data_IF_889157309527
#
_entry.id   IF_889157309527
#
_cell.length_a   1.000
_cell.length_b   1.000
_cell.length_c   1.000
_cell.angle_alpha   90.00
_cell.angle_beta   90.00
_cell.angle_gamma   90.00
#
_symmetry.space_group_name_H-M   'P 1'
#
loop_
_entity.id
_entity.type
_entity.pdbx_description
1 polymer ?
#
# COMPACT_ATOMS: atom_id res chain seq x y z
N UNK A 1 2.67 15.03 3.50
CA UNK A 1 2.52 13.85 2.70
C UNK A 1 1.57 13.43 2.11
N UNK A 2 1.09 12.03 1.30
CA UNK A 2 -0.53 12.23 0.78
C UNK A 2 -0.89 11.07 1.42
N UNK A 3 -2.57 10.88 1.86
CA UNK A 3 -3.62 10.05 2.17
C UNK A 3 -3.54 8.96 1.11
N UNK A 4 -3.67 7.74 0.80
CA UNK A 4 -3.71 7.07 0.41
C UNK A 4 -5.22 5.90 0.69
N UNK A 5 -6.34 5.91 0.85
CA UNK A 5 -7.25 5.40 1.26
C UNK A 5 -7.02 4.06 0.13
N UNK A 6 -7.52 2.90 1.46
CA UNK A 6 -6.83 1.46 0.67
C UNK A 6 -8.75 0.81 0.35
N UNK A 7 -8.80 -0.38 -0.79
CA UNK A 7 -9.71 -1.16 -0.94
C UNK A 7 -9.40 -1.99 -1.19
N UNK A 8 -9.20 -3.08 -0.10
CA UNK A 8 -9.02 -4.41 -0.23
C UNK A 8 -10.26 -5.16 -0.93
N UNK A 9 -9.89 -5.90 -1.99
CA UNK A 9 -11.07 -7.09 -2.22
C UNK A 9 -10.77 -8.35 -2.12
N UNK A 10 -11.71 -9.23 -1.88
CA UNK A 10 -11.25 -10.27 -2.01
C UNK A 10 -13.03 -10.86 -1.52
N UNK A 11 -12.79 -12.01 -3.20
CA UNK A 11 -14.56 -12.50 -3.28
C UNK A 11 -15.31 -11.51 -4.10
N UNK A 12 -14.84 -10.46 -4.85
CA UNK A 12 -15.80 -9.32 -5.23
C UNK A 12 -16.13 -8.40 -4.43
N UNK A 13 -15.52 -8.37 -3.12
CA UNK A 13 -16.31 -7.15 -1.90
C UNK A 13 -15.09 -6.23 -1.36
N UNK A 14 -15.21 -5.25 -1.05
CA UNK A 14 -14.70 -4.26 -0.19
C UNK A 14 -14.52 -4.73 1.19
N UNK A 15 -13.22 -5.25 1.72
CA UNK A 15 -12.76 -6.12 3.06
C UNK A 15 -11.49 -5.50 3.69
N UNK A 16 -11.35 -5.80 4.93
CA UNK A 16 -10.77 -5.23 5.89
C UNK A 16 -10.26 -6.71 6.84
N UNK A 17 -8.53 -7.25 6.55
CA UNK A 17 -8.18 -8.25 7.36
C UNK A 17 -7.53 -7.51 8.50
N UNK A 18 -7.92 -8.36 9.71
CA UNK A 18 -6.63 -8.04 11.17
C UNK A 18 -5.68 -8.90 11.33
N UNK A 19 -4.52 -8.05 10.35
CA UNK A 19 -3.63 -8.65 10.93
C UNK A 19 -2.84 -9.85 9.51
N UNK A 20 -3.51 -9.84 8.47
CA UNK A 20 -3.67 -10.34 6.93
C UNK A 20 -4.62 -11.67 7.76
N UNK A 21 -5.33 -11.55 8.41
CA UNK A 21 -5.86 -12.86 8.89
C UNK A 21 -7.20 -12.87 8.18
N UNK A 22 -7.27 -14.19 6.58
CA UNK A 22 -8.80 -13.92 6.13
C UNK A 22 -9.33 -14.62 7.00
N UNK A 23 -9.53 -15.13 8.30
CA UNK A 23 -10.61 -15.81 9.25
C UNK A 23 -11.31 -14.59 10.44
N UNK A 24 -10.26 -13.68 10.05
CA UNK A 24 -10.88 -12.19 10.76
C UNK A 24 -11.14 -11.07 9.76
N UNK A 25 -11.82 -11.50 8.72
CA UNK A 25 -12.20 -10.65 7.66
C UNK A 25 -13.50 -10.08 7.84
N UNK A 26 -13.70 -8.83 8.22
CA UNK A 26 -14.42 -7.62 8.13
C UNK A 26 -14.92 -7.14 6.50
N UNK A 27 -16.35 -7.04 6.17
CA UNK A 27 -16.63 -6.79 4.71
C UNK A 27 -17.30 -5.04 5.18
N UNK A 28 -16.97 -4.45 4.04
CA UNK A 28 -17.31 -3.17 4.55
C UNK A 28 -18.38 -2.44 3.13
N UNK A 29 -18.58 -3.40 1.99
CA UNK A 29 -19.21 -3.01 1.15
C UNK A 29 -18.93 -4.19 0.00
N UNK A 30 -20.26 -4.23 -1.07
CA UNK A 30 -20.61 -4.94 -2.41
C UNK A 30 -19.81 -4.02 -3.25
N UNK A 31 -19.88 -2.55 -3.33
CA UNK A 31 -19.83 -1.86 -4.68
C UNK A 31 -18.08 -1.09 -4.35
N UNK A 32 -17.24 -1.57 -4.62
CA UNK A 32 -15.67 -0.94 -4.15
C UNK A 32 -15.56 0.48 -5.55
N UNK A 33 -16.27 0.25 -6.08
CA UNK A 33 -16.35 1.03 -7.17
C UNK A 33 -17.02 2.94 -6.47
N UNK A 34 -18.20 2.52 -6.08
CA UNK A 34 -19.20 3.37 -5.32
C UNK A 34 -17.71 4.40 -3.92
N UNK A 35 -16.75 3.27 -3.29
CA UNK A 35 -16.02 3.65 -2.35
C UNK A 35 -15.14 4.28 -2.99
N UNK A 36 -14.55 3.92 -4.08
CA UNK A 36 -13.64 4.86 -4.67
C UNK A 36 -13.95 6.07 -4.79
N UNK A 37 -14.85 6.21 -5.20
CA UNK A 37 -15.92 7.79 -6.24
C UNK A 37 -15.82 8.31 -4.53
N UNK A 38 -16.83 8.08 -3.55
CA UNK A 38 -16.46 8.21 -2.23
C UNK A 38 -15.10 9.41 -1.79
N UNK A 39 -13.89 8.38 -1.77
CA UNK A 39 -12.23 8.85 -1.46
C UNK A 39 -12.34 9.79 -2.19
N UNK A 40 -12.52 9.83 -3.97
CA UNK A 40 -11.76 11.42 -4.58
C UNK A 40 -13.12 12.11 -4.40
N UNK A 41 -14.35 11.85 -4.10
CA UNK A 41 -15.50 12.93 -3.89
C UNK A 41 -14.70 13.88 -2.45
N UNK A 42 -13.97 13.25 -1.45
CA UNK A 42 -13.51 13.90 -0.28
C UNK A 42 -12.46 14.19 -0.49
N UNK A 43 -11.52 14.11 -1.44
CA UNK A 43 -10.32 14.94 -1.63
C UNK A 43 -9.53 14.14 -2.32
N UNK A 44 -9.25 12.52 -1.94
CA UNK A 44 -7.91 11.95 -2.12
C UNK A 44 -7.39 12.08 -3.39
N UNK A 45 -5.62 12.27 -3.42
CA UNK A 45 -5.53 12.25 -4.98
C UNK A 45 -4.60 10.80 -5.38
N UNK A 46 -5.04 10.06 -4.37
CA UNK A 46 -4.12 8.59 -4.97
C UNK A 46 -5.74 7.67 -4.66
N UNK A 47 -6.04 6.53 -4.96
CA UNK A 47 -6.14 5.23 -4.27
C UNK A 47 -5.43 3.98 -4.32
N UNK A 48 -5.34 3.46 -2.83
CA UNK A 48 -4.26 2.24 -2.84
C UNK A 48 -5.87 0.82 -3.13
N UNK A 49 -5.41 0.04 -3.92
CA UNK A 49 -6.09 -1.26 -4.05
C UNK A 49 -5.19 -2.49 -3.79
N UNK A 50 -5.97 -3.57 -3.36
CA UNK A 50 -5.19 -5.21 -3.46
C UNK A 50 -6.08 -5.99 -3.58
N UNK A 51 -5.77 -6.90 -4.42
CA UNK A 51 -5.98 -8.01 -5.03
C UNK A 51 -5.75 -8.86 -4.34
N UNK A 52 -6.58 -9.41 -3.14
CA UNK A 52 -6.68 -10.23 -1.90
C UNK A 52 -6.63 -11.88 -2.00
N UNK A 53 -7.15 -12.08 -3.22
CA UNK A 53 -7.54 -13.34 -3.71
C UNK A 53 -5.90 -13.70 -4.46
N UNK A 54 -5.33 -12.57 -5.27
CA UNK A 54 -4.20 -12.97 -6.05
C UNK A 54 -3.22 -12.99 -5.40
N UNK A 55 -2.79 -12.12 -4.29
CA UNK A 55 -2.19 -12.35 -2.98
C UNK A 55 -1.63 -13.79 -2.97
N UNK A 56 -2.76 -14.24 -2.27
CA UNK A 56 -3.14 -15.68 -1.68
C UNK A 56 -3.19 -16.80 -2.88
N UNK A 57 -3.46 -16.74 -3.86
CA UNK A 57 -3.88 -18.06 -4.53
C UNK A 57 -3.05 -17.70 -6.10
N UNK A 58 -2.54 -16.52 -6.52
CA UNK A 58 -1.98 -16.28 -7.81
C UNK A 58 -2.85 -16.00 -8.92
N UNK A 59 -4.20 -16.06 -8.60
CA UNK A 59 -5.62 -15.84 -9.36
C UNK A 59 -6.44 -14.43 -9.61
N UNK A 60 -5.83 -13.73 -10.12
CA UNK A 60 -6.56 -12.60 -10.23
C UNK A 60 -7.97 -12.09 -10.55
N UNK A 61 -8.78 -12.96 -9.45
CA UNK A 61 -10.34 -12.55 -9.38
C UNK A 61 -10.80 -11.28 -9.74
N UNK A 62 -10.67 -10.41 -8.65
CA UNK A 62 -10.38 -8.94 -8.85
C UNK A 62 -9.94 -8.17 -9.45
N UNK A 63 -9.65 -8.64 -10.55
CA UNK A 63 -8.76 -7.86 -11.62
C UNK A 63 -9.84 -6.48 -12.10
N UNK A 64 -11.23 -7.94 -12.59
CA UNK A 64 -11.96 -6.47 -13.70
C UNK A 64 -13.07 -5.76 -12.54
N UNK A 65 -12.50 -5.25 -11.42
CA UNK A 65 -13.18 -4.54 -10.08
C UNK A 65 -12.28 -3.89 -10.46
N UNK A 66 -10.63 -3.95 -10.27
CA UNK A 66 -9.94 -2.79 -10.22
C UNK A 66 -9.88 -2.04 -11.37
N UNK A 67 -10.13 -2.90 -12.53
CA UNK A 67 -10.34 -1.62 -14.04
C UNK A 67 -12.00 -1.24 -13.92
N UNK A 68 -12.88 -1.64 -13.18
CA UNK A 68 -13.86 -0.94 -13.01
C UNK A 68 -13.43 0.35 -11.74
N UNK A 69 -12.86 -0.20 -10.90
CA UNK A 69 -12.30 1.23 -9.99
C UNK A 69 -11.63 2.76 -10.70
N UNK A 70 -10.85 1.98 -11.67
CA UNK A 70 -9.99 2.93 -12.28
C UNK A 70 -10.06 3.71 -13.49
N UNK A 71 -11.23 3.06 -14.31
CA UNK A 71 -12.46 3.74 -14.84
C UNK A 71 -13.41 4.90 -14.76
N UNK A 72 -13.69 4.67 -13.21
CA UNK A 72 -14.94 5.48 -12.58
C UNK A 72 -13.89 6.81 -11.86
N UNK A 73 -12.56 6.98 -12.18
CA UNK A 73 -11.73 7.87 -11.20
C UNK A 73 -11.05 8.73 -11.74
N UNK A 74 -10.39 10.06 -11.47
CA UNK A 74 -9.65 10.66 -12.23
C UNK A 74 -8.31 10.91 -11.80
N UNK A 75 -7.96 10.00 -10.75
CA UNK A 75 -7.01 10.61 -9.62
C UNK A 75 -6.09 8.93 -10.33
N UNK A 76 -5.09 8.94 -9.83
CA UNK A 76 -4.18 7.16 -10.11
C UNK A 76 -4.17 6.41 -9.22
N UNK A 77 -4.34 5.22 -9.23
CA UNK A 77 -4.86 4.08 -8.78
C UNK A 77 -3.66 3.28 -8.81
N UNK A 78 -3.16 2.76 -7.58
CA UNK A 78 -1.91 1.99 -6.90
C UNK A 78 -2.50 0.55 -6.87
N UNK A 79 -2.38 -0.46 -7.42
CA UNK A 79 -2.63 -2.33 -7.20
C UNK A 79 -1.36 -3.12 -7.00
N UNK A 80 -2.06 -3.83 -5.81
CA UNK A 80 -1.06 -4.61 -5.48
C UNK A 80 -1.91 -6.20 -5.20
N UNK A 81 -0.72 -7.39 -5.34
CA UNK A 81 -1.70 -8.39 -4.85
C UNK A 81 -0.96 -9.70 -6.19
N UNK A 82 -0.41 -10.76 -6.14
CA UNK A 82 -0.68 -11.68 -6.97
C UNK A 82 0.09 -10.95 -8.13
N UNK A 83 1.12 -10.25 -7.96
CA UNK A 83 2.80 -9.25 -8.61
C UNK A 83 3.37 -9.99 -8.78
N UNK A 84 3.37 -11.45 -9.84
CA UNK A 84 4.58 -12.09 -9.77
C UNK A 84 5.11 -12.57 -11.22
N UNK A 85 4.90 -11.59 -12.13
CA UNK A 85 5.49 -12.02 -13.65
C UNK A 85 4.89 -10.70 -14.57
N UNK A 86 5.98 -10.40 -15.71
CA UNK A 86 5.85 -9.32 -16.75
C UNK A 86 4.35 -9.55 -17.44
N UNK A 87 3.91 -10.66 -17.26
CA UNK A 87 2.33 -10.46 -18.32
C UNK A 87 1.15 -9.90 -16.79
N UNK A 88 1.52 -10.19 -15.38
CA UNK A 88 0.63 -9.92 -14.16
C UNK A 88 1.04 -8.15 -14.39
N UNK A 89 1.95 -8.00 -14.01
CA UNK A 89 2.03 -6.41 -14.60
C UNK A 89 1.75 -5.62 -15.77
N UNK A 90 1.57 -5.95 -17.27
CA UNK A 90 1.53 -5.93 -17.79
C UNK A 90 -0.57 -5.65 -17.91
N UNK A 91 -1.03 -6.71 -17.35
CA UNK A 91 -2.35 -6.92 -17.28
C UNK A 91 -3.00 -6.13 -16.65
N UNK A 92 -2.05 -5.27 -15.41
CA UNK A 92 -2.79 -3.98 -14.30
C UNK A 92 -2.52 -2.98 -15.05
N UNK A 93 -1.36 -2.61 -15.98
CA UNK A 93 -0.81 -1.42 -17.00
C UNK A 93 -2.21 -1.27 -17.76
N UNK A 94 -2.10 -2.20 -18.72
CA UNK A 94 -3.51 -2.33 -20.10
C UNK A 94 -4.94 -1.88 -19.45
N UNK A 95 -5.34 -2.16 -17.85
CA UNK A 95 -6.64 -1.75 -17.33
C UNK A 95 -6.28 -0.19 -16.88
N UNK A 96 -5.17 0.47 -16.69
CA UNK A 96 -5.31 1.91 -16.34
C UNK A 96 -4.56 1.90 -15.15
N UNK A 97 -4.10 0.86 -13.98
CA UNK A 97 -3.29 0.90 -12.93
C UNK A 97 -2.25 2.48 -12.88
N UNK A 98 -1.85 3.00 -12.42
CA UNK A 98 -0.86 3.90 -12.28
C UNK A 98 0.58 3.75 -11.92
N UNK A 99 0.47 2.68 -10.97
CA UNK A 99 1.58 1.74 -10.60
C UNK A 99 1.23 0.57 -9.93
N UNK A 100 2.31 -0.39 -10.31
CA UNK A 100 1.97 -1.26 -9.45
C UNK A 100 2.76 -1.97 -8.39
N UNK A 101 2.34 -2.75 -7.46
CA UNK A 101 3.16 -2.89 -5.99
C UNK A 101 3.72 -4.63 -6.15
N UNK A 102 4.84 -4.77 -5.88
CA UNK A 102 5.21 -5.61 -5.67
C UNK A 102 5.74 -6.45 -4.92
N UNK A 103 5.38 -7.61 -4.01
CA UNK A 103 5.94 -7.41 -2.46
C UNK A 103 6.94 -8.89 -2.77
N UNK A 104 6.77 -9.97 -2.26
CA UNK A 104 7.69 -10.99 -2.22
C UNK A 104 8.17 -11.22 -3.34
N UNK A 105 7.84 -11.35 -4.94
CA UNK A 105 7.96 -11.44 -5.80
C UNK A 105 9.35 -10.30 -6.26
N UNK A 106 9.32 -9.31 -5.43
CA UNK A 106 10.40 -8.33 -5.80
C UNK A 106 11.28 -8.95 -4.73
N UNK A 107 11.26 -9.56 -3.67
CA UNK A 107 12.57 -10.00 -3.02
C UNK A 107 12.84 -11.04 -3.65
N UNK A 108 12.59 -12.12 -4.32
CA UNK A 108 12.82 -13.26 -4.48
C UNK A 108 13.74 -13.25 -5.53
N UNK A 109 13.10 -11.94 -6.87
CA UNK A 109 13.64 -11.77 -8.20
C UNK A 109 13.73 -10.56 -8.35
N UNK A 110 14.79 -9.74 -8.00
CA UNK A 110 15.11 -8.35 -8.34
C UNK A 110 14.78 -7.93 -10.17
N UNK A 111 15.45 -9.05 -10.62
CA UNK A 111 15.74 -8.67 -12.14
C UNK A 111 13.89 -8.38 -12.35
N UNK A 112 12.92 -9.04 -12.03
CA UNK A 112 11.84 -9.15 -12.11
C UNK A 112 11.26 -7.44 -12.17
N UNK A 113 11.68 -6.98 -11.13
CA UNK A 113 11.13 -5.43 -10.73
C UNK A 113 11.52 -4.32 -12.09
N UNK A 114 12.98 -4.62 -12.06
CA UNK A 114 13.52 -4.06 -13.34
C UNK A 114 13.34 -4.16 -14.15
N UNK A 115 12.69 -5.58 -15.25
CA UNK A 115 12.22 -5.95 -16.28
C UNK A 115 10.79 -5.04 -16.38
N UNK A 116 10.08 -4.77 -14.84
CA UNK A 116 8.63 -4.30 -14.82
C UNK A 116 9.19 -2.59 -15.23
N UNK A 117 9.64 -2.28 -13.96
CA UNK A 117 9.96 -0.65 -13.64
C UNK A 117 10.12 -0.26 -15.29
N UNK A 118 11.47 -1.08 -16.24
CA UNK A 118 11.50 -0.57 -17.28
C UNK A 118 10.18 0.57 -18.04
N UNK A 119 9.15 -0.37 -17.76
CA UNK A 119 7.77 -0.62 -19.03
C UNK A 119 6.52 0.67 -18.00
N UNK A 120 6.62 0.20 -16.78
CA UNK A 120 5.94 0.84 -16.17
C UNK A 120 6.27 1.37 -14.55
N UNK A 121 5.53 1.94 -13.75
CA UNK A 121 5.64 2.42 -12.43
C UNK A 121 5.57 1.40 -11.32
N UNK A 122 6.72 1.23 -10.77
CA UNK A 122 6.61 0.03 -9.36
C UNK A 122 7.11 0.64 -8.19
N UNK A 123 6.02 0.20 -7.46
CA UNK A 123 6.53 0.05 -5.55
C UNK A 123 6.82 -1.05 -5.14
N UNK A 124 8.07 -1.01 -4.42
CA UNK A 124 8.21 -2.29 -3.56
C UNK A 124 7.31 -2.72 -2.48
N UNK A 125 6.65 -3.48 -2.03
CA UNK A 125 5.99 -3.93 -1.09
C UNK A 125 6.61 -4.62 0.05
N UNK A 126 7.03 -3.96 1.16
CA UNK A 126 8.26 -4.74 2.40
C UNK A 126 6.94 -5.11 3.53
N UNK A 127 6.21 -6.24 3.77
CA UNK A 127 5.55 -5.98 4.72
C UNK A 127 6.96 -7.04 6.23
N UNK A 128 6.74 -5.78 6.78
CA UNK A 128 7.36 -6.33 8.32
C UNK A 128 6.97 -6.29 9.04
N UNK A 129 7.47 -7.83 10.33
CA UNK A 129 7.42 -8.09 11.18
C UNK A 129 8.13 -7.42 12.46
N UNK A 130 8.80 -6.26 12.94
CA UNK A 130 10.12 -5.58 13.88
C UNK A 130 10.71 -5.72 12.32
N UNK A 131 11.86 -6.23 12.55
CA UNK A 131 12.87 -5.73 11.42
C UNK A 131 12.86 -6.90 10.22
N UNK A 132 12.12 -8.16 10.34
CA UNK A 132 11.83 -8.90 9.11
C UNK A 132 10.94 -8.87 8.14
N UNK A 133 11.51 -8.74 7.12
CA UNK A 133 10.78 -9.01 5.64
C UNK A 133 9.67 -9.93 5.46
N UNK A 134 8.16 -10.26 5.90
CA UNK A 134 7.10 -11.27 5.60
C UNK A 134 7.27 -11.41 4.43
N UNK A 135 6.90 -12.69 3.73
CA UNK A 135 6.64 -13.15 2.35
C UNK A 135 5.26 -14.09 2.22
N UNK A 136 5.02 -14.16 1.09
CA UNK A 136 3.52 -14.72 0.98
C UNK A 136 2.26 -14.87 1.80
N UNK A 137 1.83 -13.43 1.64
CA UNK A 137 0.67 -13.08 2.48
C UNK A 137 1.12 -13.15 3.83
N UNK A 138 2.03 -12.73 4.57
CA UNK A 138 2.24 -12.60 5.74
C UNK A 138 2.60 -14.10 6.57
N UNK A 139 2.36 -15.10 5.31
CA UNK A 139 2.49 -16.45 6.39
C UNK A 139 3.86 -17.15 6.70
N UNK A 140 4.96 -16.92 6.05
CA UNK A 140 6.28 -17.30 6.17
C UNK A 140 7.32 -15.51 6.81
N UNK A 141 8.22 -16.01 7.49
CA UNK A 141 9.19 -14.79 7.47
C UNK A 141 10.62 -15.40 6.40
N UNK A 142 10.97 -14.32 5.80
CA UNK A 142 11.88 -14.20 4.62
C UNK A 142 13.36 -14.44 5.06
N UNK A 143 13.23 -14.57 6.11
CA UNK A 143 15.02 -14.53 7.21
C UNK A 143 15.77 -12.87 6.99
N UNK A 144 15.35 -12.34 5.83
CA UNK A 144 16.12 -10.72 5.41
C UNK A 144 15.28 -9.91 5.98
N UNK A 145 16.16 -9.35 6.84
CA UNK A 145 15.67 -7.62 7.43
C UNK A 145 15.50 -6.97 6.21
N UNK A 146 14.73 -5.77 6.46
CA UNK A 146 14.24 -5.26 5.84
C UNK A 146 15.52 -3.70 5.10
N UNK A 147 16.54 -3.52 5.91
CA UNK A 147 17.35 -2.87 5.56
C UNK A 147 18.26 -3.81 4.25
N UNK A 148 18.22 -4.97 4.44
CA UNK A 148 18.90 -5.53 3.67
C UNK A 148 18.28 -5.69 2.11
N UNK A 149 16.62 -5.88 2.43
CA UNK A 149 16.08 -6.33 1.59
C UNK A 149 16.43 -4.51 0.73
N UNK A 150 15.87 -3.35 1.31
CA UNK A 150 16.10 -2.31 0.30
C UNK A 150 17.48 -1.96 -0.30
N UNK A 151 18.77 -2.75 0.87
CA UNK A 151 20.15 -2.09 -0.15
C UNK A 151 20.11 -3.79 -1.89
N UNK A 152 19.23 -4.40 -1.62
CA UNK A 152 19.31 -5.54 -2.92
C UNK A 152 18.49 -4.82 -3.54
N UNK A 153 17.72 -3.95 -3.13
CA UNK A 153 16.54 -3.18 -4.27
C UNK A 153 16.06 -2.21 -4.48
N UNK A 154 17.71 -1.00 -4.23
CA UNK A 154 18.01 -0.41 -4.86
C UNK A 154 17.81 0.28 -6.10
N UNK A 155 18.52 -0.39 -7.20
CA UNK A 155 18.75 -0.07 -8.42
C UNK A 155 17.62 -1.14 -9.35
N UNK A 156 16.64 -1.45 -9.06
CA UNK A 156 15.84 -2.15 -9.57
C UNK A 156 14.93 -1.05 -10.54
N UNK A 157 14.61 0.01 -10.23
CA UNK A 157 14.20 1.14 -11.39
C UNK A 157 12.67 1.38 -10.35
N UNK A 158 12.60 0.95 -8.89
CA UNK A 158 11.17 1.53 -8.22
C UNK A 158 11.47 2.96 -8.09
N UNK A 159 10.50 3.43 -8.19
CA UNK A 159 9.91 4.72 -7.44
C UNK A 159 9.52 5.09 -5.71
N UNK A 160 9.10 3.83 -5.46
CA UNK A 160 8.86 4.04 -4.27
C UNK A 160 8.39 2.49 -3.34
N UNK A 161 8.42 2.71 -2.26
CA UNK A 161 8.93 1.67 -1.25
C UNK A 161 7.19 1.94 -0.14
N UNK A 162 6.54 1.06 0.09
CA UNK A 162 5.19 0.91 0.77
C UNK A 162 6.16 0.03 1.74
N UNK A 163 5.87 0.39 3.35
CA UNK A 163 6.35 -0.34 4.42
C UNK A 163 5.05 -0.81 5.21
N UNK A 164 4.61 -1.83 5.39
CA UNK A 164 3.92 -2.40 6.14
C UNK A 164 3.95 -2.53 7.17
N UNK A 165 3.53 -2.26 8.23
CA UNK A 165 4.02 -2.99 9.70
C UNK A 165 2.62 -4.00 10.49
N UNK A 166 3.01 -4.99 10.15
CA UNK A 166 2.41 -6.31 10.13
C UNK A 166 1.42 -6.17 11.69
N UNK A 167 2.48 -6.05 12.53
CA UNK A 167 1.86 -5.86 13.89
C UNK A 167 0.86 -5.08 14.63
N UNK A 168 0.73 -3.79 13.59
CA UNK A 168 0.08 -2.70 13.77
C UNK A 168 -1.51 -2.60 12.75
N UNK A 169 -0.84 -3.56 12.05
CA UNK A 169 -1.99 -3.85 11.03
C UNK A 169 -3.57 -3.91 11.65
N UNK A 170 -4.64 -2.98 10.75
CA UNK A 170 -5.56 -3.35 11.15
C UNK A 170 -6.23 -3.23 13.12
N UNK A 171 -5.19 -2.50 13.63
CA UNK A 171 -5.33 -2.72 15.22
C UNK A 171 -5.51 -1.42 15.64
N UNK A 172 -4.80 -0.01 14.92
CA UNK A 172 -5.36 1.09 15.22
C UNK A 172 -4.75 1.22 16.59
N UNK A 173 -3.65 0.67 16.23
CA UNK A 173 -2.79 1.31 17.70
C UNK A 173 -1.52 2.77 18.04
N UNK A 174 -1.35 2.89 16.75
CA UNK A 174 -0.55 4.20 16.24
C UNK A 174 0.78 3.52 15.07
N UNK A 175 0.92 4.51 14.09
CA UNK A 175 2.47 3.58 13.56
C UNK A 175 3.61 3.71 13.99
N UNK A 176 4.62 2.97 13.93
CA UNK A 176 6.10 2.77 14.18
C UNK A 176 6.99 4.32 13.46
N UNK A 177 6.56 5.42 13.97
CA UNK A 177 7.06 6.28 12.98
C UNK A 177 8.62 6.37 13.67
N UNK A 178 9.34 5.84 14.45
CA UNK A 178 10.71 5.80 14.87
C UNK A 178 11.49 4.39 13.33
N UNK A 179 10.47 3.30 13.46
CA UNK A 179 10.83 3.09 12.22
C UNK A 179 10.77 2.77 11.35
N UNK A 180 9.63 4.04 10.97
CA UNK A 180 9.46 4.70 9.47
C UNK A 180 10.81 6.05 8.81
N UNK A 181 11.43 6.39 10.48
CA UNK A 181 12.61 7.70 10.34
C UNK A 181 13.63 6.29 9.43
N UNK A 182 13.92 5.30 10.15
CA UNK A 182 15.24 4.53 9.85
C UNK A 182 15.20 4.41 8.34
N UNK A 183 13.82 3.58 7.70
CA UNK A 183 14.27 3.34 6.68
C UNK A 183 13.88 4.61 5.38
N UNK A 184 13.64 5.72 6.14
CA UNK A 184 13.37 7.07 5.44
C UNK A 184 14.75 7.48 5.09
N UNK A 185 15.53 7.34 6.19
CA UNK A 185 16.76 7.27 5.67
C UNK A 185 17.70 6.56 5.01
N UNK A 186 17.38 5.19 5.03
CA UNK A 186 17.93 4.17 4.36
C UNK A 186 17.89 3.93 2.62
N UNK A 187 17.14 4.87 2.04
CA UNK A 187 16.81 4.79 0.65
C UNK A 187 16.63 5.65 0.48
N UNK A 188 16.41 6.03 -1.06
CA UNK A 188 16.05 7.32 -2.03
C UNK A 188 15.12 7.38 -2.56
N UNK A 189 14.23 6.18 -2.35
CA UNK A 189 12.78 5.66 -2.67
C UNK A 189 12.05 6.66 -1.96
N UNK A 190 10.72 7.12 -2.02
CA UNK A 190 9.62 7.64 -1.95
C UNK A 190 9.30 5.97 -0.63
N UNK A 191 9.11 6.89 0.51
CA UNK A 191 8.60 5.75 1.44
C UNK A 191 7.13 6.26 1.88
N UNK A 192 6.22 5.35 1.66
CA UNK A 192 5.06 5.45 1.81
C UNK A 192 4.55 3.99 3.20
N UNK A 193 3.80 4.95 4.18
CA UNK A 193 3.96 3.99 5.19
C UNK A 193 2.52 3.43 5.29
N UNK A 194 2.38 2.12 5.62
CA UNK A 194 1.17 1.24 5.95
C UNK A 194 0.73 0.68 7.12
N UNK A 195 -0.12 0.50 7.47
CA UNK A 195 -0.47 0.02 9.06
C UNK A 195 -0.47 0.58 10.17
N UNK A 196 -1.35 0.30 11.71
CA UNK A 196 -0.88 0.94 12.78
C UNK A 196 -2.14 2.07 12.74
N UNK A 197 -2.21 3.00 11.85
CA UNK A 197 -3.10 4.52 12.08
C UNK A 197 -4.66 4.21 12.54
N UNK A 198 -4.39 4.91 13.72
CA UNK A 198 -6.03 4.47 14.37
C UNK A 198 -7.09 5.64 13.59
N UNK A 199 -6.05 7.18 14.01
CA UNK A 199 -6.77 8.50 13.46
C UNK A 199 -5.96 9.25 13.03
N UNK A 200 -6.60 10.57 13.28
CA UNK A 200 -6.22 11.85 12.87
C UNK A 200 -5.14 12.12 13.17
N UNK A 201 -4.20 11.78 14.52
CA UNK A 201 -3.49 12.35 15.52
C UNK A 201 -2.20 11.49 15.10
N UNK A 202 -2.41 10.30 14.49
CA UNK A 202 -1.59 9.40 14.07
C UNK A 202 -0.51 9.27 12.72
N UNK A 203 -1.94 9.76 11.79
CA UNK A 203 -1.86 10.46 10.38
C UNK A 203 -0.70 11.70 10.58
N UNK A 204 -1.15 12.65 11.59
CA UNK A 204 -0.19 13.67 11.64
C UNK A 204 1.52 13.39 12.36
N UNK A 205 1.39 12.59 12.59
CA UNK A 205 2.24 11.96 13.35
C UNK A 205 3.40 11.61 12.06
N UNK A 206 2.51 10.71 11.44
CA UNK A 206 3.41 10.35 10.22
C UNK A 206 3.72 11.13 9.04
N UNK A 207 3.43 12.31 9.43
CA UNK A 207 3.53 13.71 8.18
C UNK A 207 4.94 14.27 9.02
N UNK A 208 4.95 14.56 10.17
CA UNK A 208 6.09 14.95 10.89
C UNK A 208 7.52 13.91 10.75
N UNK A 209 7.33 12.85 10.11
CA UNK A 209 8.40 12.17 10.24
C UNK A 209 9.16 13.06 8.96
N UNK A 210 10.31 12.62 9.92
CA UNK A 210 11.76 13.15 8.60
C UNK A 210 12.93 12.12 8.81
N UNK A 211 13.51 12.11 7.97
CA UNK A 211 15.07 11.75 8.39
C UNK A 211 15.89 12.66 7.04
N UNK A 212 17.14 12.48 6.99
CA UNK A 212 17.88 13.07 6.07
C UNK A 212 17.69 14.69 5.07
N UNK A 213 16.74 15.29 5.78
CA UNK A 213 15.79 16.52 5.42
C UNK A 213 14.59 15.87 4.29
N UNK A 214 14.38 14.68 3.95
CA UNK A 214 13.28 14.31 3.53
C UNK A 214 12.15 13.91 4.59
N UNK A 215 10.48 13.69 3.93
CA UNK A 215 9.39 13.26 4.48
C UNK A 215 9.01 12.16 3.96
N UNK A 216 8.15 11.42 4.45
CA UNK A 216 7.14 10.46 4.36
C UNK A 216 6.45 10.81 3.27
N UNK A 217 6.04 10.27 1.56
CA UNK A 217 5.49 10.39 0.82
C UNK A 217 4.15 10.13 0.60
N UNK A 218 3.51 9.33 1.73
CA UNK A 218 2.22 9.09 2.03
C UNK A 218 2.20 7.81 3.01
N UNK A 219 1.06 7.68 3.82
CA UNK A 219 0.57 6.76 4.40
C UNK A 219 -0.64 6.16 3.86
N UNK A 220 -1.20 4.58 3.64
CA UNK A 220 -2.02 4.24 3.20
C UNK A 220 -2.67 3.83 4.69
N UNK A 221 -3.91 4.19 4.59
CA UNK A 221 -5.29 4.00 5.15
C UNK A 221 -6.64 3.13 5.16
N UNK A 222 -6.76 2.50 5.97
CA UNK A 222 -7.78 1.80 5.30
C UNK A 222 -8.58 1.72 6.65
N UNK A 223 -8.31 -0.05 7.85
CA UNK A 223 -9.57 0.25 8.66
C UNK A 223 -10.16 1.75 9.42
N UNK A 224 -8.97 2.41 9.54
CA UNK A 224 -9.52 3.50 10.61
C UNK A 224 -10.55 4.31 9.55
N UNK A 225 -10.84 4.64 8.39
CA UNK A 225 -11.56 5.17 7.40
C UNK A 225 -13.08 4.15 7.96
N UNK A 226 -13.24 3.07 7.53
CA UNK A 226 -14.31 2.20 7.46
C UNK A 226 -14.81 1.77 9.09
N UNK A 227 -14.15 1.54 9.95
CA UNK A 227 -14.20 1.68 11.44
C UNK A 227 -15.07 3.41 11.36
N UNK A 228 -14.41 4.90 11.07
CA UNK A 228 -15.45 5.89 11.09
C UNK A 228 -14.52 6.93 12.33
N UNK A 229 -13.25 6.25 12.37
CA UNK A 229 -12.37 7.02 13.33
C UNK A 229 -11.22 8.06 12.70
N UNK A 230 -11.06 8.40 11.30
CA UNK A 230 -10.64 9.09 10.33
C UNK A 230 -11.37 9.01 9.41
N UNK A 231 -11.96 10.83 8.89
CA UNK A 231 -12.64 11.17 7.73
C UNK A 231 -11.75 11.78 6.80
N UNK A 232 -11.94 10.72 5.25
CA UNK A 232 -10.99 11.41 4.43
C UNK A 232 -10.65 12.38 3.88
N UNK A 233 -11.95 13.48 4.31
CA UNK A 233 -11.71 15.35 3.99
C UNK A 233 -11.16 15.59 4.61
N UNK A 234 -11.22 15.90 6.23
CA UNK A 234 -10.65 15.82 6.95
C UNK A 234 -9.16 15.93 7.49
N UNK A 235 -9.03 14.25 7.15
CA UNK A 235 -7.36 14.03 6.57
C UNK A 235 -6.62 14.62 5.82
N UNK A 236 -7.65 14.86 4.76
CA UNK A 236 -6.78 15.61 3.27
C UNK A 236 -6.69 16.73 3.67
N UNK A 237 -7.49 17.47 4.52
CA UNK A 237 -7.81 18.72 4.85
C UNK A 237 -6.32 19.55 5.49
N UNK A 238 -5.92 18.19 6.51
CA UNK A 238 -5.29 18.41 7.50
C UNK A 238 -3.55 18.43 7.04
N UNK A 239 -3.38 17.22 6.29
CA UNK A 239 -2.07 17.26 5.70
C UNK A 239 -2.12 18.44 4.74
N UNK A 240 -3.08 19.16 4.12
CA UNK A 240 -2.78 20.08 2.89
C UNK A 240 -2.31 21.41 3.80
N UNK A 241 -3.26 21.65 4.78
CA UNK A 241 -2.52 22.96 5.59
C UNK A 241 -1.12 22.96 6.07
N UNK A 242 -0.67 21.47 6.23
CA UNK A 242 0.95 21.58 6.81
C UNK A 242 1.77 21.56 5.80
N UNK A 243 1.29 21.95 4.69
CA UNK A 243 2.06 21.59 3.23
C UNK A 243 2.21 23.22 2.72
N UNK A 244 1.24 24.55 3.26
CA UNK A 244 1.38 25.50 2.84
C UNK A 244 2.59 26.75 4.00
#
# INVERSE_FOLDING_TARGET
MLLYPAIDLHGGKVVQLTQGDFSRQQIHGDDPVAVAQAFVAAGARWIHTVDLDAARTGEPVNRPLIAAIVAAVDVPVQAGGGVRSVAAAAALAEVGVARVIMGTAALENPDLVAAIAARQRVALGLDVRGREVAVRGWAEGSGVEWPEALRRLSDVGAEAVVITQIEGEGLMEGADTAGLAEVLGATSLEVIASGGVGDLADLLALDAVTAEGRRLAGAIVGTAIYEGHLDVAEAVAALQARRS
#
